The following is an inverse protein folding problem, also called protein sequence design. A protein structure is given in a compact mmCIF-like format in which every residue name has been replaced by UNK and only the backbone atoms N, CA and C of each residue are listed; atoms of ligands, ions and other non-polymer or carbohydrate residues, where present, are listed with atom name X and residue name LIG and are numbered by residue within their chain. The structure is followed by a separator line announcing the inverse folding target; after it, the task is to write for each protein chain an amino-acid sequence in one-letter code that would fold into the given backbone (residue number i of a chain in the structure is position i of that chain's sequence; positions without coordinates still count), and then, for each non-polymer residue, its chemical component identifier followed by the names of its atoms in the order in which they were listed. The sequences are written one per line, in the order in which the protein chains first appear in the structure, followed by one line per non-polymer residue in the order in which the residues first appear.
data_IF_603425711283
#
_entry.id   IF_603425711283
#
_cell.length_a   1.000
_cell.length_b   1.000
_cell.length_c   1.000
_cell.angle_alpha   90.00
_cell.angle_beta   90.00
_cell.angle_gamma   90.00
#
_symmetry.space_group_name_H-M   'P 1'
#
loop_
_entity.id
_entity.type
_entity.pdbx_description
1 polymer ?
#
# COMPACT_ATOMS: atom_id res chain seq x y z
N UNK A 1 6.91 9.07 28.31
CA UNK A 1 6.16 8.25 27.24
C UNK A 1 5.86 7.04 27.04
N UNK A 2 4.59 6.82 27.53
CA UNK A 2 4.03 5.13 27.36
C UNK A 2 4.14 4.73 26.17
N UNK A 3 5.07 3.58 25.97
CA UNK A 3 4.94 2.85 24.49
C UNK A 3 3.51 2.22 24.44
N UNK A 4 2.68 2.45 23.26
CA UNK A 4 1.85 2.39 22.61
C UNK A 4 2.18 1.04 21.89
N UNK A 5 2.01 0.13 22.53
CA UNK A 5 2.00 -1.53 22.26
C UNK A 5 0.89 -1.06 20.95
N UNK A 6 1.83 -1.20 19.79
CA UNK A 6 1.12 -1.16 18.55
C UNK A 6 1.24 -2.80 17.89
N UNK A 7 0.35 -3.15 17.37
CA UNK A 7 0.43 -4.67 17.52
C UNK A 7 -0.17 -4.84 15.36
N UNK A 8 -0.65 -3.85 14.86
CA UNK A 8 -0.98 -4.16 13.47
C UNK A 8 -0.70 -2.51 13.00
N UNK A 9 0.06 -3.44 11.44
CA UNK A 9 -0.09 -2.20 10.28
C UNK A 9 -0.74 -2.68 9.69
N UNK A 10 -1.43 -1.76 9.07
CA UNK A 10 -2.48 -1.45 7.98
C UNK A 10 -1.67 -0.55 6.66
N UNK A 11 -1.11 -1.38 5.66
CA UNK A 11 -0.74 -0.05 4.51
C UNK A 11 -1.73 -0.19 3.49
N UNK A 12 -2.32 1.18 3.35
CA UNK A 12 -3.27 1.24 2.06
C UNK A 12 -2.46 1.55 0.81
N UNK A 13 -3.12 0.47 0.57
CA UNK A 13 -2.66 -0.14 -1.70
C UNK A 13 -3.72 0.25 -2.55
N UNK A 14 -3.61 -0.03 -3.87
CA UNK A 14 -4.27 -0.06 -4.93
C UNK A 14 -3.50 -0.83 -5.95
N UNK A 15 -4.85 -1.36 -6.63
CA UNK A 15 -4.65 -2.81 -7.32
C UNK A 15 -3.91 -2.25 -9.00
N UNK A 16 -2.98 -1.97 -9.31
CA UNK A 16 -2.12 -1.20 -10.30
C UNK A 16 -0.93 -1.53 -10.19
N UNK A 17 -0.39 -1.77 -11.47
CA UNK A 17 1.17 -2.11 -11.79
C UNK A 17 1.58 -0.72 -12.04
N UNK A 18 2.39 -0.35 -10.51
CA UNK A 18 3.04 1.05 -10.78
C UNK A 18 4.37 0.58 -9.89
N UNK A 19 4.81 1.32 -9.91
CA UNK A 19 6.13 1.36 -9.02
C UNK A 19 5.80 2.04 -7.09
N UNK A 20 4.89 2.73 -7.20
CA UNK A 20 4.30 3.04 -5.78
C UNK A 20 3.16 2.03 -5.17
N UNK A 21 2.52 1.15 -5.49
CA UNK A 21 1.79 0.11 -5.51
C UNK A 21 2.96 -0.89 -5.04
N UNK A 22 3.91 -1.00 -6.16
CA UNK A 22 4.86 -2.29 -5.47
C UNK A 22 5.46 -2.01 -4.22
N UNK A 23 5.99 -0.80 -4.07
CA UNK A 23 6.67 -0.37 -2.65
C UNK A 23 5.75 -0.32 -1.63
N UNK A 24 4.79 -0.39 -1.90
CA UNK A 24 3.96 -0.78 -0.63
C UNK A 24 3.61 -2.39 -0.06
N UNK A 25 3.50 -2.97 -1.39
CA UNK A 25 3.29 -4.26 -0.88
C UNK A 25 4.42 -4.41 -0.54
N UNK A 26 5.88 -4.46 -1.20
CA UNK A 26 6.85 -4.73 -0.71
C UNK A 26 7.13 -4.18 1.32
N UNK A 27 6.45 -2.91 1.25
CA UNK A 27 6.92 -2.80 3.06
C UNK A 27 6.04 -4.03 3.63
N UNK A 28 4.54 -4.06 3.23
CA UNK A 28 3.97 -5.30 3.96
C UNK A 28 4.86 -6.28 4.14
N UNK A 29 5.47 -6.97 2.86
CA UNK A 29 6.44 -8.22 3.23
C UNK A 29 7.52 -7.72 4.11
N UNK A 30 7.89 -7.10 4.13
CA UNK A 30 9.58 -6.62 4.98
C UNK A 30 8.97 -6.72 6.08
N UNK A 31 8.21 -5.47 7.02
CA UNK A 31 7.32 -5.88 8.06
C UNK A 31 7.23 -6.99 8.88
N UNK A 32 6.64 -8.34 7.55
CA UNK A 32 5.77 -9.47 8.28
C UNK A 32 7.50 -9.70 8.72
N UNK A 33 8.08 -9.90 8.05
CA UNK A 33 9.72 -10.71 7.81
C UNK A 33 10.10 -10.23 9.48
N UNK A 34 10.04 -9.22 9.27
CA UNK A 34 10.53 -8.27 10.77
C UNK A 34 9.38 -8.59 12.03
N UNK A 35 8.63 -9.70 11.81
CA UNK A 35 7.41 -10.34 12.18
C UNK A 35 6.58 -9.22 13.21
N UNK A 36 5.95 -7.95 12.34
CA UNK A 36 4.72 -7.31 12.30
C UNK A 36 3.95 -8.19 11.97
N UNK A 37 2.03 -7.52 12.45
CA UNK A 37 0.88 -7.95 11.60
C UNK A 37 0.67 -6.98 10.75
N UNK A 38 1.42 -6.93 9.35
CA UNK A 38 1.43 -5.87 8.45
C UNK A 38 0.41 -6.60 7.24
N UNK A 39 -0.65 -5.84 7.38
CA UNK A 39 -1.54 -6.06 5.91
C UNK A 39 -2.04 -4.67 4.72
N UNK A 40 -2.07 -5.63 3.71
CA UNK A 40 -2.44 -4.69 2.79
C UNK A 40 -4.22 -4.39 3.32
N UNK A 41 -4.73 -3.09 2.93
CA UNK A 41 -6.24 -3.27 2.96
C UNK A 41 -6.02 -2.23 0.93
N UNK A 42 -6.62 -2.51 0.42
CA UNK A 42 -6.87 -2.43 -1.15
C UNK A 42 -7.96 -1.07 -1.16
N UNK A 43 -7.58 0.44 -1.81
CA UNK A 43 -8.82 1.05 -2.25
C UNK A 43 -8.98 0.99 -3.50
N UNK A 44 -10.00 1.73 -4.28
CA UNK A 44 -9.65 1.77 -5.63
C UNK A 44 -8.68 2.85 -6.37
N UNK A 45 -8.51 2.85 -7.15
CA UNK A 45 -7.64 3.30 -7.49
C UNK A 45 -7.72 4.94 -8.26
N UNK A 46 -7.34 5.93 -7.58
CA UNK A 46 -7.38 7.50 -7.95
C UNK A 46 -8.74 8.15 -7.58
N UNK A 47 -9.07 8.67 -6.12
CA UNK A 47 -9.67 9.61 -5.75
C UNK A 47 -9.02 10.65 -5.52
N UNK A 48 -9.13 11.11 -6.54
CA UNK A 48 -8.25 12.68 -6.20
C UNK A 48 -9.63 14.04 -5.73
N UNK A 49 -9.22 14.98 -4.46
CA UNK A 49 -9.52 15.79 -3.94
C UNK A 49 -10.88 15.41 -3.00
N UNK A 50 -11.77 16.30 -2.30
CA UNK A 50 -12.30 15.95 -1.18
C UNK A 50 -13.28 15.16 -1.62
N UNK A 51 -13.93 14.04 -0.73
CA UNK A 51 -14.83 12.51 -1.02
C UNK A 51 -15.29 12.60 0.37
N UNK A 52 -16.79 12.75 -0.49
CA UNK A 52 -17.92 11.99 0.83
C UNK A 52 -17.06 10.79 1.55
N UNK A 53 -16.54 10.97 2.95
CA UNK A 53 -16.38 9.47 3.26
C UNK A 53 -16.70 8.72 3.38
N UNK A 54 -18.13 8.87 3.72
CA UNK A 54 -19.49 7.74 4.05
C UNK A 54 -19.88 6.91 2.26
N UNK A 55 -19.96 7.38 1.57
CA UNK A 55 -19.96 7.02 0.01
C UNK A 55 -18.50 6.13 -0.12
N UNK A 56 -17.52 6.95 0.29
CA UNK A 56 -15.89 6.38 -0.21
C UNK A 56 -15.82 5.16 1.05
N UNK A 57 -16.37 4.85 1.81
CA UNK A 57 -16.09 3.92 3.01
C UNK A 57 -16.45 2.76 2.15
N UNK A 58 -18.48 2.87 1.76
CA UNK A 58 -18.97 1.86 0.89
C UNK A 58 -18.16 1.35 -0.77
N UNK A 59 -17.76 2.33 -0.86
CA UNK A 59 -17.12 2.22 -2.05
C UNK A 59 -16.00 1.06 -2.03
N UNK A 60 -15.53 1.94 -1.15
CA UNK A 60 -13.71 0.74 -0.35
C UNK A 60 -14.59 -0.99 -0.10
N UNK A 61 -15.51 -1.32 0.73
CA UNK A 61 -16.06 -2.16 1.21
C UNK A 61 -16.35 -3.13 0.37
N UNK A 62 -16.97 -2.29 -0.66
CA UNK A 62 -17.51 -3.50 -1.77
C UNK A 62 -15.80 -3.78 -2.59
N UNK A 63 -15.56 -3.20 -2.99
CA UNK A 63 -13.89 -3.54 -3.38
C UNK A 63 -13.58 -4.65 -3.13
N UNK A 64 -13.19 -4.33 -1.75
CA UNK A 64 -12.13 -5.42 -1.16
C UNK A 64 -13.37 -6.81 -0.84
N UNK A 65 -14.59 -6.68 -0.53
CA UNK A 65 -15.47 -7.84 -0.39
C UNK A 65 -15.41 -8.76 -2.25
N UNK A 66 -15.44 -7.54 -2.66
CA UNK A 66 -15.33 -8.18 -4.40
C UNK A 66 -13.45 -8.96 -4.79
N UNK A 67 -12.40 -8.03 -4.36
CA UNK A 67 -11.08 -9.36 -4.05
C UNK A 67 -11.70 -10.38 -2.80
N UNK A 68 -11.61 -10.48 -1.75
CA UNK A 68 -12.14 -11.65 -1.18
C UNK A 68 -12.85 -12.45 -2.17
N UNK A 69 -14.28 -12.49 -2.77
CA UNK A 69 -14.93 -13.29 -3.46
C UNK A 69 -13.68 -14.17 -4.51
N UNK A 70 -13.56 -13.30 -5.45
CA UNK A 70 -12.17 -13.31 -6.40
C UNK A 70 -11.55 -14.34 -5.68
N UNK A 71 -10.78 -14.33 -4.91
CA UNK A 71 -9.67 -15.35 -4.28
C UNK A 71 -10.65 -16.63 -3.45
N UNK A 72 -11.83 -16.97 -2.97
CA UNK A 72 -12.38 -17.54 -2.60
C UNK A 72 -12.44 -18.40 -3.72
N UNK A 73 -13.33 -17.50 -5.15
CA UNK A 73 -13.47 -18.64 -6.19
C UNK A 73 -11.97 -18.69 -6.87
N UNK A 74 -11.15 -18.26 -6.88
CA UNK A 74 -9.65 -19.04 -7.20
C UNK A 74 -9.58 -19.98 -6.54
N UNK A 75 -9.66 -20.24 -4.85
CA UNK A 75 -9.17 -21.51 -3.91
C UNK A 75 -9.72 -22.32 -4.58
N UNK A 76 -11.06 -22.14 -4.80
CA UNK A 76 -12.12 -23.42 -4.59
C UNK A 76 -11.83 -23.89 -6.16
N UNK A 77 -11.73 -22.73 -7.06
CA UNK A 77 -11.66 -23.61 -8.87
C UNK A 77 -10.57 -23.66 -9.73
N UNK A 78 -9.37 -23.38 -9.07
CA UNK A 78 -8.30 -23.07 -9.51
C UNK A 78 -7.65 -24.44 -10.39
N UNK A 79 -8.46 -25.70 -10.29
CA UNK A 79 -7.85 -26.61 -10.86
C UNK A 79 -8.97 -27.04 -12.56
N UNK A 80 -10.19 -25.78 -12.66
CA UNK A 80 -11.44 -26.06 -13.38
C UNK A 80 -11.49 -25.00 -14.23
N UNK A 81 -11.27 -24.10 -13.45
CA UNK A 81 -11.20 -22.06 -14.27
C UNK A 81 -9.27 -21.57 -14.42
N UNK A 82 -9.08 -21.70 -15.13
CA UNK A 82 -7.58 -20.74 -15.33
C UNK A 82 -8.01 -19.47 -15.28
N UNK A 83 -8.97 -18.72 -14.42
CA UNK A 83 -8.66 -17.51 -13.79
C UNK A 83 -7.38 -16.46 -13.98
N UNK A 84 -6.95 -16.30 -15.48
CA UNK A 84 -5.67 -15.85 -15.96
C UNK A 84 -5.87 -14.35 -15.51
N UNK A 85 -6.46 -13.74 -14.73
CA UNK A 85 -6.62 -11.74 -14.66
C UNK A 85 -6.08 -11.89 -13.74
N UNK A 86 -6.00 -12.27 -12.39
CA UNK A 86 -4.96 -11.72 -11.12
C UNK A 86 -4.26 -12.04 -10.87
N UNK A 87 -3.57 -13.53 -11.19
CA UNK A 87 -2.19 -13.95 -10.98
C UNK A 87 -1.67 -13.74 -12.06
N UNK A 88 -2.02 -13.81 -13.61
CA UNK A 88 -1.59 -13.95 -14.67
C UNK A 88 -0.98 -13.10 -15.28
N UNK A 89 -1.23 -11.66 -14.76
CA UNK A 89 -0.36 -10.99 -14.68
C UNK A 89 0.54 -10.56 -14.11
N UNK A 90 1.56 -11.14 -14.11
CA UNK A 90 2.84 -11.24 -13.08
C UNK A 90 3.15 -9.44 -13.10
N UNK A 91 2.65 -8.86 -12.41
CA UNK A 91 2.52 -7.41 -12.20
C UNK A 91 1.48 -6.39 -11.86
N UNK A 92 0.91 -7.05 -10.87
CA UNK A 92 0.26 -6.70 -9.47
C UNK A 92 0.86 -6.60 -8.13
N UNK A 93 0.89 -5.16 -8.18
CA UNK A 93 1.20 -5.27 -6.52
C UNK A 93 0.77 -6.40 -5.42
N UNK A 94 -0.47 -7.19 -5.67
CA UNK A 94 -0.70 -8.30 -5.31
C UNK A 94 0.26 -9.70 -5.26
N UNK A 95 0.81 -9.78 -6.17
CA UNK A 95 1.93 -10.90 -6.62
C UNK A 95 3.16 -10.64 -6.01
N UNK A 96 3.47 -9.64 -4.73
CA UNK A 96 4.85 -9.56 -3.86
C UNK A 96 4.80 -10.91 -2.72
N UNK A 97 5.09 -11.46 -2.70
CA UNK A 97 5.36 -12.75 -1.86
C UNK A 97 5.04 -12.07 -0.53
N UNK A 98 4.80 -13.17 0.41
CA UNK A 98 4.76 -12.58 2.12
C UNK A 98 3.80 -12.08 2.37
N UNK A 99 2.94 -11.42 1.20
CA UNK A 99 1.82 -9.89 1.69
C UNK A 99 0.77 -10.61 2.51
N UNK A 100 0.02 -10.18 2.90
CA UNK A 100 -1.56 -10.42 3.77
C UNK A 100 -2.37 -9.38 3.58
N UNK A 101 -3.74 -9.60 2.92
CA UNK A 101 -4.43 -9.26 2.37
C UNK A 101 -5.56 -8.63 3.93
N UNK A 102 -6.06 -7.59 4.23
CA UNK A 102 -7.17 -7.11 4.87
C UNK A 102 -8.10 -6.97 4.17
N UNK A 103 -9.46 -7.57 4.70
CA UNK A 103 -10.68 -7.16 3.32
C UNK A 103 -11.69 -6.33 4.00
N UNK A 104 -11.57 -6.08 5.73
CA UNK A 104 -12.72 -5.49 6.51
C UNK A 104 -12.03 -4.57 7.35
N UNK A 105 -12.70 -3.18 6.91
CA UNK A 105 -11.69 -1.82 7.55
C UNK A 105 -12.02 -2.20 9.11
N UNK A 106 -12.05 -3.28 9.56
CA UNK A 106 -12.59 -3.81 11.37
C UNK A 106 -10.48 -4.13 12.05
N UNK A 107 -10.65 -2.68 12.62
CA UNK A 107 -9.23 -2.70 13.63
C UNK A 107 -9.35 -1.84 14.82
N UNK A 108 -8.23 -2.36 15.80
CA UNK A 108 -8.06 -1.11 16.61
C UNK A 108 -7.35 0.23 16.68
N UNK A 109 -8.10 1.36 16.77
CA UNK A 109 -7.81 2.49 16.48
C UNK A 109 -6.48 3.05 17.15
N UNK A 110 -6.46 2.51 18.07
CA UNK A 110 -5.35 2.95 19.03
C UNK A 110 -4.07 2.33 19.00
N UNK A 111 -4.30 0.92 18.72
CA UNK A 111 -3.22 0.08 18.52
C UNK A 111 -2.58 -0.21 16.70
N UNK A 112 -3.49 0.51 16.17
CA UNK A 112 -3.34 0.29 14.89
C UNK A 112 -2.26 1.35 14.47
N UNK A 113 -1.24 1.26 13.14
CA UNK A 113 -0.85 2.32 12.67
C UNK A 113 -1.12 2.04 11.21
N UNK A 114 -1.69 3.22 10.54
CA UNK A 114 -2.19 3.04 9.27
C UNK A 114 -0.95 4.37 8.10
N UNK A 115 -0.69 3.11 7.20
CA UNK A 115 0.29 3.71 6.29
C UNK A 115 -0.45 4.34 5.24
N UNK A 116 -0.93 5.90 4.87
CA UNK A 116 -1.15 6.08 3.68
C UNK A 116 -0.42 6.56 2.57
N UNK A 117 -0.47 6.43 1.26
CA UNK A 117 0.42 7.12 -0.11
C UNK A 117 0.40 8.25 0.11
N UNK A 118 0.59 9.36 -0.28
CA UNK A 118 0.70 10.78 -0.71
C UNK A 118 -1.12 11.18 -1.58
N UNK A 119 -0.84 10.18 -2.55
CA UNK A 119 -2.43 10.03 -3.30
C UNK A 119 -3.85 10.10 -2.87
N UNK A 120 -4.10 9.68 -0.99
CA UNK A 120 -4.96 9.53 -0.62
C UNK A 120 -5.66 10.56 0.39
N UNK A 121 -6.47 11.00 -0.12
CA UNK A 121 -6.73 12.64 0.75
C UNK A 121 -7.37 12.37 2.05
N UNK A 122 -6.91 12.82 3.06
CA UNK A 122 -7.27 12.71 4.43
C UNK A 122 -7.22 11.05 5.21
N UNK A 123 -8.23 11.08 5.82
CA UNK A 123 -7.79 9.87 7.32
C UNK A 123 -8.92 8.92 6.27
N UNK A 124 -9.04 8.17 5.81
CA UNK A 124 -11.20 7.42 5.43
C UNK A 124 -10.94 6.32 5.80
N UNK A 125 -9.86 5.80 6.72
CA UNK A 125 -10.37 4.62 7.91
C UNK A 125 -10.34 5.60 9.21
N UNK A 126 -10.02 6.45 9.33
CA UNK A 126 -10.58 6.97 10.94
C UNK A 126 -9.32 6.10 12.15
N UNK A 127 -8.12 6.26 11.32
CA UNK A 127 -6.61 5.86 12.12
C UNK A 127 -6.65 6.97 13.40
N UNK A 128 -5.99 6.39 14.36
CA UNK A 128 -5.54 7.43 15.32
C UNK A 128 -4.07 7.64 14.86
N UNK A 129 -3.33 6.29 14.42
CA UNK A 129 -1.89 6.90 14.53
C UNK A 129 -1.39 6.62 13.25
N UNK A 130 -1.55 8.01 12.07
CA UNK A 130 -0.88 8.17 10.70
C UNK A 130 0.17 7.98 10.43
N UNK A 131 0.71 6.98 9.34
CA UNK A 131 1.85 7.42 8.40
C UNK A 131 1.43 8.13 7.25
N UNK A 132 2.24 9.05 6.87
CA UNK A 132 1.93 9.42 5.09
C UNK A 132 3.30 9.34 4.76
N UNK A 133 3.44 8.36 3.55
CA UNK A 133 4.25 7.93 3.10
C UNK A 133 4.65 8.97 1.48
N UNK A 134 5.14 9.81 1.41
CA UNK A 134 5.62 10.35 0.14
C UNK A 134 6.10 9.83 -1.07
N UNK A 135 5.61 8.84 -1.93
CA UNK A 135 6.20 7.79 -3.07
C UNK A 135 6.46 8.83 -4.39
N UNK A 136 5.90 9.66 -4.64
CA UNK A 136 5.89 10.78 -5.64
C UNK A 136 5.93 12.03 -5.31
N UNK A 137 5.37 13.12 -6.43
CA UNK A 137 5.26 14.25 -5.99
C UNK A 137 3.75 14.33 -4.85
N UNK A 138 3.69 15.32 -4.26
CA UNK A 138 2.69 14.87 -3.59
C UNK A 138 1.72 16.01 -4.33
N UNK A 139 0.01 15.08 -4.83
CA UNK A 139 -0.33 16.07 -5.76
C UNK A 139 -1.40 17.38 -5.35
N UNK A 140 -1.22 17.01 -3.64
CA UNK A 140 -2.50 17.43 -2.76
C UNK A 140 -1.50 18.84 -1.94
N UNK A 141 -0.41 18.97 -2.55
CA UNK A 141 0.49 20.36 -2.04
C UNK A 141 0.27 21.81 -1.82
N UNK A 142 -1.02 22.01 -2.43
CA UNK A 142 -1.59 23.46 -2.27
C UNK A 142 -3.22 23.00 -0.80
N UNK A 143 -3.15 21.76 -0.51
CA UNK A 143 -4.73 21.41 0.46
C UNK A 143 -3.93 21.25 1.33
N UNK A 144 -4.51 22.25 2.55
CA UNK A 144 -3.75 22.38 3.51
C UNK A 144 -4.54 21.00 4.90
N UNK A 145 -5.68 20.95 4.12
CA UNK A 145 -7.09 19.84 4.69
C UNK A 145 -6.15 18.39 4.09
N UNK A 146 -5.42 17.78 3.32
CA UNK A 146 -4.97 16.81 2.35
C UNK A 146 -4.66 15.58 3.69
N UNK A 147 -3.99 16.23 4.74
CA UNK A 147 -2.94 15.50 5.42
C UNK A 147 -3.55 16.20 7.43
N UNK A 148 -3.54 15.15 7.80
CA UNK A 148 -3.75 15.47 9.16
C UNK A 148 -2.92 16.29 10.23
N UNK A 149 -2.95 16.59 10.82
CA UNK A 149 -1.53 17.92 11.61
C UNK A 149 -0.37 16.99 12.70
N UNK A 150 -1.05 15.68 12.75
CA UNK A 150 -0.02 14.84 13.57
C UNK A 150 -0.46 13.51 12.80
N UNK A 151 -0.04 13.69 11.67
CA UNK A 151 0.09 12.46 10.72
C UNK A 151 2.27 12.55 10.87
N UNK A 152 2.57 11.34 11.16
CA UNK A 152 3.66 11.42 10.72
C UNK A 152 4.33 10.63 9.18
N UNK A 153 5.00 11.86 8.90
CA UNK A 153 5.40 11.81 7.32
C UNK A 153 7.03 11.56 6.87
N UNK A 154 6.71 10.87 6.24
CA UNK A 154 7.69 10.38 5.50
C UNK A 154 8.04 10.34 3.96
N UNK A 155 9.05 10.01 3.65
CA UNK A 155 9.24 10.12 2.29
C UNK A 155 10.63 8.75 1.78
N UNK A 156 9.82 8.40 0.27
CA UNK A 156 10.74 7.39 -0.39
C UNK A 156 12.38 8.24 -0.81
N UNK A 157 12.21 9.32 -1.09
CA UNK A 157 13.51 9.93 -1.72
C UNK A 157 13.42 11.18 -1.17
N UNK A 158 14.81 11.79 -1.41
CA UNK A 158 14.77 13.22 -1.06
C UNK A 158 14.06 14.19 -1.93
N UNK A 159 14.01 13.81 -3.47
CA UNK A 159 13.54 14.79 -4.44
C UNK A 159 11.48 14.86 -4.25
N UNK A 160 11.24 13.93 -3.62
CA UNK A 160 9.85 13.68 -3.30
C UNK A 160 9.28 14.07 -1.72
N UNK A 161 9.99 14.93 -0.98
CA UNK A 161 10.09 15.31 0.42
C UNK A 161 9.14 16.92 0.51
N UNK A 162 8.07 16.32 1.02
CA UNK A 162 7.67 17.66 1.09
C UNK A 162 8.04 18.45 2.71
N UNK A 163 9.14 19.27 2.08
CA UNK A 163 9.64 20.33 3.27
C UNK A 163 8.81 20.47 4.35
N UNK A 164 7.67 21.17 3.99
CA UNK A 164 6.70 21.60 4.97
C UNK A 164 6.40 20.28 5.84
N UNK A 165 5.66 19.43 5.38
CA UNK A 165 5.26 18.27 5.78
C UNK A 165 6.15 17.43 6.85
N UNK A 166 7.85 17.44 6.23
CA UNK A 166 8.74 16.30 6.62
C UNK A 166 9.80 17.03 6.53
N UNK A 167 10.27 18.67 7.34
CA UNK A 167 11.26 19.09 7.45
C UNK A 167 12.52 18.63 8.35
N UNK A 168 12.34 17.40 8.81
CA UNK A 168 13.48 16.74 9.31
C UNK A 168 14.00 15.54 8.40
N UNK A 169 13.12 15.69 7.58
CA UNK A 169 13.65 14.73 6.06
C UNK A 169 14.20 13.20 6.30
N UNK A 170 12.93 12.92 6.76
CA UNK A 170 12.73 11.17 7.48
C UNK A 170 12.58 10.32 6.03
N UNK A 171 13.75 9.90 5.73
CA UNK A 171 13.29 8.46 4.38
C UNK A 171 13.53 7.56 4.18
N UNK A 172 12.63 7.03 3.87
CA UNK A 172 12.70 5.50 4.08
C UNK A 172 12.01 4.29 2.43
N UNK A 173 13.44 4.07 2.00
CA UNK A 173 13.25 3.79 0.41
C UNK A 173 13.13 2.15 0.98
N UNK A 174 12.38 1.25 0.28
CA UNK A 174 12.14 -0.01 -0.35
C UNK A 174 12.27 -0.47 -1.57
N UNK A 175 13.29 -1.04 -1.97
CA UNK A 175 13.51 -1.96 -3.27
C UNK A 175 12.69 -3.26 -3.34
N UNK A 176 11.88 -3.33 -4.48
CA UNK A 176 11.43 -4.37 -5.29
C UNK A 176 11.71 -5.16 -6.31
N UNK A 177 12.50 -6.09 -5.95
CA UNK A 177 13.34 -6.62 -7.17
C UNK A 177 12.23 -7.98 -7.57
N UNK A 178 12.28 -8.00 -8.30
CA UNK A 178 11.44 -9.66 -8.87
C UNK A 178 12.18 -10.41 -9.94
N UNK A 179 13.32 -11.55 -8.84
CA UNK A 179 14.19 -11.94 -9.94
C UNK A 179 13.93 -13.19 -10.44
N UNK A 180 12.80 -13.27 -10.75
CA UNK A 180 11.84 -14.20 -11.89
C UNK A 180 11.32 -13.17 -12.67
N UNK A 181 11.83 -11.63 -12.92
CA UNK A 181 11.13 -10.89 -13.98
C UNK A 181 13.09 -10.70 -14.50
N UNK A 182 13.28 -10.54 -13.86
CA UNK A 182 14.89 -10.17 -13.93
C UNK A 182 16.35 -11.65 -13.94
N UNK A 183 16.11 -12.70 -14.31
CA UNK A 183 16.84 -13.51 -14.81
C UNK A 183 17.65 -13.30 -15.96
N UNK A 184 18.80 -13.73 -15.54
CA UNK A 184 20.06 -13.26 -16.59
C UNK A 184 19.72 -14.16 -17.47
N UNK A 185 19.09 -14.42 -18.89
CA UNK A 185 18.91 -15.55 -19.71
C UNK A 185 20.09 -15.88 -20.52
N UNK A 186 20.79 -14.49 -20.83
CA UNK A 186 22.46 -14.85 -21.57
C UNK A 186 23.28 -15.14 -20.58
N UNK A 187 24.00 -16.01 -20.69
CA UNK A 187 25.54 -16.54 -20.19
C UNK A 187 26.26 -16.25 -21.43
N UNK A 188 25.98 -16.11 -22.43
CA UNK A 188 27.30 -15.51 -23.37
C UNK A 188 27.81 -14.60 -22.80
N UNK A 189 29.52 -14.21 -23.52
CA UNK A 189 30.01 -13.17 -23.38
C UNK A 189 29.43 -12.03 -24.40
N UNK A 190 29.01 -10.85 -23.92
CA UNK A 190 28.41 -9.81 -24.84
C UNK A 190 29.68 -9.23 -25.35
N UNK A 191 29.53 -9.72 -27.15
CA UNK A 191 30.23 -9.50 -27.98
C UNK A 191 30.25 -7.66 -28.03
N UNK A 192 30.78 -7.01 -28.02
CA UNK A 192 30.23 -5.63 -27.72
C UNK A 192 30.88 -5.19 -29.27
#
# INVERSE_FOLDING_TARGET
MTKRNINKIIIVNYTMYAGGPLVLSALCAELRKIGYDARLYFVPAFIKGKVDYRQYRKTILKYNLKILYKEILYTLFHRIVRFSTFRQQGRSSMCVPGIKIQYLPVFNRKRTIVVYPEVIYGNPLGAQNVVRWFLYYNPFANEKEAFGKDDFHIAFREVFNPSDLNPQKRIVTISYFDAQLYRQYNMGTREG
#
